data_IF_213165474998
#
_entry.id   IF_213165474998
#
_cell.length_a   1.000
_cell.length_b   1.000
_cell.length_c   1.000
_cell.angle_alpha   90.00
_cell.angle_beta   90.00
_cell.angle_gamma   90.00
#
_symmetry.space_group_name_H-M   'P 1'
#
loop_
_entity.id
_entity.type
_entity.pdbx_description
1 polymer ?
#
# COMPACT_ATOMS: atom_id res chain seq x y z
N UNK A 1 -18.74 21.53 3.50
CA UNK A 1 -18.07 20.00 4.02
C UNK A 1 -18.11 19.02 2.78
N UNK A 2 -16.73 18.53 2.36
CA UNK A 2 -16.63 17.47 1.34
C UNK A 2 -17.33 16.08 1.91
N UNK A 3 -18.41 15.19 1.22
CA UNK A 3 -18.46 14.02 1.30
C UNK A 3 -18.02 12.86 0.98
N UNK A 4 -16.84 12.06 1.40
CA UNK A 4 -16.17 11.64 1.20
C UNK A 4 -16.60 9.93 1.23
N UNK A 5 -16.03 8.74 0.59
CA UNK A 5 -16.51 7.50 0.47
C UNK A 5 -15.35 6.93 0.43
N UNK A 6 -14.86 5.71 1.29
CA UNK A 6 -13.70 5.16 1.82
C UNK A 6 -13.96 4.17 1.98
N UNK A 7 -13.26 3.03 0.78
CA UNK A 7 -13.47 1.57 0.87
C UNK A 7 -11.92 0.93 1.59
N UNK A 8 -11.53 -0.32 2.44
CA UNK A 8 -10.52 -0.35 3.07
C UNK A 8 -10.18 0.02 4.21
N UNK A 9 -11.48 0.86 5.09
CA UNK A 9 -11.21 1.52 5.85
C UNK A 9 -10.76 1.02 6.77
N UNK A 10 -11.32 -0.29 7.17
CA UNK A 10 -10.69 -1.21 8.86
C UNK A 10 -9.17 -1.60 8.13
N UNK A 11 -8.37 -1.54 7.08
CA UNK A 11 -7.45 -1.78 7.03
C UNK A 11 -6.14 -0.73 7.14
N UNK A 12 -5.30 -0.52 7.29
CA UNK A 12 -3.45 -0.36 7.83
C UNK A 12 -3.63 1.08 7.83
N UNK A 13 -3.66 1.76 6.37
CA UNK A 13 -3.93 2.93 5.63
C UNK A 13 -4.99 3.29 6.27
N UNK A 14 -6.23 2.87 5.84
CA UNK A 14 -7.52 2.86 5.71
C UNK A 14 -8.26 3.47 7.07
N UNK A 15 -7.75 3.09 8.30
CA UNK A 15 -8.10 3.51 9.59
C UNK A 15 -6.98 4.63 10.08
N UNK A 16 -5.89 4.96 9.24
CA UNK A 16 -5.36 6.51 9.42
C UNK A 16 -5.83 7.54 8.63
N UNK A 17 -6.33 7.29 7.52
CA UNK A 17 -7.25 8.33 6.56
C UNK A 17 -8.38 8.58 7.19
N UNK A 18 -9.09 7.75 7.56
CA UNK A 18 -9.92 7.55 8.71
C UNK A 18 -9.91 8.75 9.75
N UNK A 19 -9.41 8.48 10.55
CA UNK A 19 -8.72 9.26 11.52
C UNK A 19 -8.03 10.70 11.21
N UNK A 20 -7.26 11.22 9.96
CA UNK A 20 -6.82 12.37 9.89
C UNK A 20 -8.38 13.04 9.06
N UNK A 21 -8.91 12.88 7.87
CA UNK A 21 -10.53 13.24 7.92
C UNK A 21 -11.74 13.50 9.00
N UNK A 22 -11.89 12.78 9.66
CA UNK A 22 -12.40 13.40 10.91
C UNK A 22 -11.68 14.80 11.66
N UNK A 23 -10.22 14.25 11.81
CA UNK A 23 -10.30 15.71 11.94
C UNK A 23 -9.75 16.85 11.59
N UNK A 24 -9.80 16.80 9.87
CA UNK A 24 -9.94 17.95 9.19
C UNK A 24 -11.40 17.94 8.27
N UNK A 25 -12.66 17.79 9.19
CA UNK A 25 -13.86 18.08 9.35
C UNK A 25 -14.21 17.38 7.82
N UNK A 26 -14.64 16.59 7.09
CA UNK A 26 -15.05 15.74 6.22
C UNK A 26 -15.96 14.61 6.37
N UNK A 27 -17.48 15.06 6.02
CA UNK A 27 -18.05 14.02 6.02
C UNK A 27 -17.75 12.37 5.52
N UNK A 28 -17.40 11.44 6.59
CA UNK A 28 -17.41 10.36 5.99
C UNK A 28 -18.15 9.29 5.63
N UNK A 29 -18.45 8.22 4.46
CA UNK A 29 -19.04 7.36 4.78
C UNK A 29 -17.83 6.12 4.72
N UNK A 30 -18.41 4.82 4.70
CA UNK A 30 -17.59 3.66 4.79
C UNK A 30 -18.11 2.86 4.27
N UNK A 31 -17.69 2.05 3.04
CA UNK A 31 -17.93 0.43 2.55
C UNK A 31 -17.47 -0.23 3.62
N UNK A 32 -17.91 -1.49 4.27
CA UNK A 32 -16.96 -2.05 5.13
C UNK A 32 -17.75 -3.70 5.28
N UNK A 33 -17.20 -4.87 5.80
CA UNK A 33 -17.90 -5.54 6.35
C UNK A 33 -18.08 -5.80 7.62
N UNK A 34 -17.94 -4.96 8.44
CA UNK A 34 -18.08 -4.55 9.63
C UNK A 34 -18.29 -2.81 9.91
N UNK A 35 -19.54 -3.05 11.24
CA UNK A 35 -19.86 -1.07 11.65
C UNK A 35 -17.95 -0.42 12.01
N UNK A 36 -18.09 0.69 11.89
CA UNK A 36 -16.77 1.44 11.91
C UNK A 36 -17.44 2.81 13.14
N UNK A 37 -17.31 2.49 14.39
CA UNK A 37 -17.54 3.11 15.25
C UNK A 37 -17.23 4.77 14.98
N UNK A 38 -18.09 5.61 14.81
CA UNK A 38 -18.30 7.08 14.80
C UNK A 38 -18.34 7.71 13.09
N UNK A 39 -18.30 6.62 11.93
CA UNK A 39 -18.46 6.59 10.93
C UNK A 39 -20.07 6.49 9.87
N UNK A 40 -20.57 7.04 9.03
CA UNK A 40 -21.36 6.36 8.33
C UNK A 40 -21.12 5.04 7.61
N UNK A 41 -21.68 3.97 8.12
CA UNK A 41 -20.80 2.65 7.38
C UNK A 41 -21.60 1.72 6.54
N UNK A 42 -21.76 1.70 5.24
CA UNK A 42 -22.58 1.06 4.90
C UNK A 42 -21.95 -0.68 4.79
N UNK A 43 -22.77 -1.79 4.94
CA UNK A 43 -22.42 -2.92 5.44
C UNK A 43 -22.35 -3.72 3.88
N UNK A 44 -21.24 -4.36 3.72
CA UNK A 44 -21.25 -4.70 2.26
C UNK A 44 -19.44 -5.61 2.36
N UNK A 45 -19.71 -7.10 1.89
CA UNK A 45 -18.75 -7.95 1.51
C UNK A 45 -18.45 -8.34 0.14
N UNK A 46 -17.49 -7.92 -0.37
CA UNK A 46 -17.44 -7.77 -1.72
C UNK A 46 -16.95 -8.07 -2.46
N UNK A 47 -16.88 -10.23 -1.43
CA UNK A 47 -16.73 -11.60 -2.35
C UNK A 47 -18.39 -11.93 -2.28
N UNK A 48 -19.51 -11.19 -1.68
CA UNK A 48 -20.81 -12.12 -1.61
C UNK A 48 -21.72 -10.99 -2.24
N UNK A 49 -21.36 -9.99 -2.34
CA UNK A 49 -22.25 -8.57 -2.33
C UNK A 49 -22.32 -7.72 -3.55
N UNK A 50 -23.04 -7.58 -4.12
CA UNK A 50 -23.15 -5.93 -5.09
C UNK A 50 -22.27 -4.95 -4.61
N UNK A 51 -22.02 -3.84 -4.53
CA UNK A 51 -21.97 -2.36 -4.19
C UNK A 51 -23.45 -1.96 -4.14
N UNK A 52 -23.75 -1.31 -2.93
CA UNK A 52 -25.28 -0.83 -2.77
C UNK A 52 -25.02 0.54 -3.75
N UNK A 53 -26.00 0.76 -4.73
CA UNK A 53 -25.95 1.95 -5.38
C UNK A 53 -26.09 3.15 -4.67
N UNK A 54 -26.80 3.47 -3.15
CA UNK A 54 -27.17 3.98 -2.61
C UNK A 54 -26.04 4.50 -1.71
N UNK A 55 -24.85 3.90 -1.43
CA UNK A 55 -23.23 3.59 -1.07
C UNK A 55 -22.71 5.52 -1.86
N UNK A 56 -23.00 5.65 -2.76
CA UNK A 56 -22.56 6.95 -3.16
C UNK A 56 -23.28 7.96 -3.44
N UNK A 57 -24.44 8.43 -3.24
CA UNK A 57 -25.33 8.90 -3.10
C UNK A 57 -25.05 10.51 -2.25
N UNK A 58 -24.55 11.32 -2.81
CA UNK A 58 -24.13 12.71 -2.33
C UNK A 58 -22.73 12.40 -2.19
N UNK A 59 -21.58 11.64 -2.67
CA UNK A 59 -20.08 11.73 -2.47
C UNK A 59 -19.82 12.55 -3.33
N UNK A 60 -18.95 13.31 -2.88
CA UNK A 60 -17.95 13.86 -3.62
C UNK A 60 -16.27 13.20 -4.11
N UNK A 61 -15.87 12.65 -2.90
CA UNK A 61 -14.44 11.91 -3.56
C UNK A 61 -14.49 10.26 -2.98
N UNK A 62 -13.61 9.49 -3.84
CA UNK A 62 -13.81 8.44 -3.61
C UNK A 62 -12.34 7.98 -3.22
N UNK A 63 -11.80 7.55 -2.29
CA UNK A 63 -10.87 6.87 -1.39
C UNK A 63 -10.87 5.28 -1.73
N UNK A 64 -10.51 5.04 -2.93
CA UNK A 64 -10.79 3.30 -2.54
C UNK A 64 -9.52 2.62 -2.62
N UNK A 65 -9.17 1.94 -1.45
CA UNK A 65 -7.97 1.11 -0.37
C UNK A 65 -8.78 0.28 -0.58
N UNK A 66 -9.83 -0.07 -0.68
CA UNK A 66 -9.79 -2.13 -0.61
C UNK A 66 -9.49 -2.91 -2.04
N UNK A 67 -8.86 -4.17 -1.44
CA UNK A 67 -8.10 -4.77 -2.29
C UNK A 67 -7.74 -6.35 -1.31
N UNK A 68 -7.32 -7.47 -2.00
CA UNK A 68 -7.10 -8.75 -1.79
C UNK A 68 -5.35 -8.61 -1.58
N UNK A 69 -4.69 -8.24 -0.73
CA UNK A 69 -2.99 -9.14 -0.82
C UNK A 69 -2.32 -9.99 0.22
N UNK A 70 -3.27 -10.96 0.36
CA UNK A 70 -3.09 -12.70 0.55
C UNK A 70 -2.22 -13.21 -0.15
N UNK A 71 -0.19 -13.13 -0.42
CA UNK A 71 0.32 -14.04 -0.76
C UNK A 71 0.43 -15.34 -0.41
N UNK A 72 0.04 -15.81 1.06
CA UNK A 72 0.66 -16.73 1.66
C UNK A 72 -0.04 -18.54 1.47
N UNK A 73 -1.87 -18.42 0.59
CA UNK A 73 -2.63 -18.90 0.31
C UNK A 73 -2.76 -19.89 -0.74
N UNK A 74 -2.43 -20.47 -1.24
CA UNK A 74 -2.69 -21.20 -2.08
C UNK A 74 -3.71 -22.04 -2.31
N UNK A 75 -4.92 -21.72 -2.24
CA UNK A 75 -6.56 -22.12 -2.28
C UNK A 75 -7.01 -22.30 -3.31
N UNK A 76 -7.50 -23.32 -3.46
CA UNK A 76 -8.44 -23.38 -4.62
C UNK A 76 -9.06 -22.04 -5.17
N UNK A 77 -9.35 -21.24 -6.29
CA UNK A 77 -9.96 -20.10 -6.52
C UNK A 77 -9.70 -18.86 -6.19
N UNK A 78 -8.36 -19.06 -5.62
CA UNK A 78 -7.54 -17.73 -5.07
C UNK A 78 -7.42 -16.75 -6.28
N UNK A 79 -7.10 -17.26 -7.24
CA UNK A 79 -7.34 -16.04 -8.73
C UNK A 79 -8.12 -15.43 -9.04
N UNK A 80 -9.06 -16.22 -8.80
CA UNK A 80 -10.85 -15.47 -8.85
C UNK A 80 -11.07 -14.58 -7.87
N UNK A 81 -10.59 -14.60 -6.66
CA UNK A 81 -10.83 -13.75 -5.57
C UNK A 81 -10.03 -12.53 -5.87
N UNK A 82 -8.76 -12.53 -6.10
CA UNK A 82 -7.92 -11.68 -6.39
C UNK A 82 -8.62 -10.64 -7.88
N UNK A 83 -8.99 -11.49 -9.02
CA UNK A 83 -9.97 -10.71 -9.74
C UNK A 83 -10.93 -10.16 -9.06
N UNK A 84 -11.78 -10.38 -8.54
CA UNK A 84 -13.13 -9.92 -8.16
C UNK A 84 -12.99 -9.34 -7.30
N UNK A 85 -12.06 -9.03 -6.04
CA UNK A 85 -11.66 -7.75 -5.55
C UNK A 85 -10.96 -6.78 -5.99
N UNK A 86 -9.72 -7.25 -6.45
CA UNK A 86 -8.90 -5.64 -7.47
C UNK A 86 -8.99 -5.42 -8.52
N UNK A 87 -10.26 -6.03 -9.27
CA UNK A 87 -10.32 -5.58 -10.45
C UNK A 87 -11.62 -5.24 -10.32
N UNK A 88 -12.40 -6.35 -10.29
CA UNK A 88 -13.90 -6.31 -10.68
C UNK A 88 -14.64 -5.12 -9.56
N UNK A 89 -14.75 -4.71 -8.59
CA UNK A 89 -15.17 -4.15 -7.49
C UNK A 89 -14.52 -2.82 -7.86
N UNK A 90 -13.08 -2.86 -8.31
CA UNK A 90 -12.52 -0.99 -8.71
C UNK A 90 -13.49 -0.93 -9.75
N UNK A 91 -13.36 -1.72 -10.91
CA UNK A 91 -14.37 -0.99 -12.23
C UNK A 91 -16.12 -0.73 -11.89
N UNK A 92 -16.81 -1.50 -10.57
CA UNK A 92 -17.90 -1.41 -10.40
C UNK A 92 -18.07 -0.02 -9.76
N UNK A 93 -17.08 0.47 -8.92
CA UNK A 93 -17.04 1.27 -7.79
C UNK A 93 -16.88 2.45 -8.57
N UNK A 94 -15.79 2.62 -10.05
CA UNK A 94 -15.50 3.80 -10.62
C UNK A 94 -16.84 4.02 -11.61
N UNK A 95 -17.51 2.56 -12.26
CA UNK A 95 -18.81 3.28 -12.90
C UNK A 95 -19.58 3.53 -12.12
N UNK A 96 -19.69 3.13 -11.05
CA UNK A 96 -20.53 3.69 -9.93
C UNK A 96 -20.78 5.45 -9.79
N UNK A 97 -19.45 5.19 -9.73
CA UNK A 97 -18.55 6.42 -9.55
C UNK A 97 -19.24 7.93 -10.51
N UNK A 98 -18.80 7.29 -11.25
CA UNK A 98 -19.31 8.10 -13.25
C UNK A 98 -20.85 8.47 -13.07
N UNK A 99 -21.45 7.81 -12.36
CA UNK A 99 -23.16 7.50 -12.62
C UNK A 99 -23.57 8.44 -11.55
N UNK A 100 -22.83 8.49 -10.12
CA UNK A 100 -23.30 9.03 -9.42
C UNK A 100 -22.45 11.16 -9.48
N UNK A 101 -22.22 10.82 -10.44
CA UNK A 101 -21.36 12.32 -10.93
C UNK A 101 -20.03 12.86 -10.09
N UNK A 102 -19.54 11.71 -9.33
CA UNK A 102 -18.32 11.88 -8.17
C UNK A 102 -16.97 12.95 -8.50
N UNK A 103 -17.13 13.78 -7.99
CA UNK A 103 -15.75 14.24 -8.93
C UNK A 103 -14.38 13.72 -9.10
N UNK A 104 -13.91 13.21 -7.80
CA UNK A 104 -12.60 12.35 -7.91
C UNK A 104 -12.69 11.13 -7.24
N UNK A 105 -11.81 10.59 -7.76
CA UNK A 105 -11.70 8.69 -7.69
C UNK A 105 -10.09 9.05 -7.33
N UNK A 106 -9.81 8.53 -6.03
CA UNK A 106 -8.58 7.90 -5.59
C UNK A 106 -8.15 6.66 -5.59
N UNK A 107 -7.48 5.85 -5.98
CA UNK A 107 -6.82 4.44 -5.78
C UNK A 107 -5.62 4.22 -5.38
N UNK A 108 -5.77 3.74 -4.60
CA UNK A 108 -4.72 2.53 -3.99
C UNK A 108 -3.94 1.58 -4.50
N UNK A 109 -2.98 1.73 -4.97
CA UNK A 109 -2.60 0.83 -5.75
C UNK A 109 -1.13 -0.27 -5.01
N UNK A 110 0.24 -0.16 -5.51
CA UNK A 110 1.19 -0.94 -5.08
C UNK A 110 2.34 -0.69 -5.86
N UNK A 111 3.79 -0.34 -5.24
CA UNK A 111 4.67 -0.49 -6.64
C UNK A 111 4.84 -1.67 -7.10
N UNK A 112 4.21 -2.80 -6.64
CA UNK A 112 3.67 -4.57 -7.15
C UNK A 112 3.42 -4.22 -8.28
N UNK A 113 2.39 -3.13 -8.78
CA UNK A 113 1.98 -3.20 -10.15
C UNK A 113 3.22 -2.53 -11.16
N UNK A 114 4.10 -1.95 -10.64
CA UNK A 114 5.06 -1.43 -11.57
C UNK A 114 6.29 -2.63 -12.09
N UNK A 115 6.08 -3.98 -11.39
CA UNK A 115 6.84 -4.79 -11.23
C UNK A 115 7.95 -4.71 -10.54
N UNK A 116 9.40 -5.51 -10.93
CA UNK A 116 10.84 -5.13 -9.59
C UNK A 116 11.39 -4.45 -10.50
N UNK A 117 12.26 -3.65 -9.50
CA UNK A 117 13.21 -2.88 -10.06
C UNK A 117 14.44 -3.35 -10.32
N UNK A 118 15.25 -3.18 -11.80
CA UNK A 118 16.50 -3.30 -11.67
C UNK A 118 17.47 -2.85 -11.09
N UNK A 119 17.98 -4.12 -10.79
CA UNK A 119 19.70 -4.25 -9.57
C UNK A 119 20.20 -3.03 -10.02
N UNK A 120 20.53 -1.85 -8.91
CA UNK A 120 20.93 -1.23 -9.02
C UNK A 120 20.31 0.56 -9.41
N UNK A 121 18.98 0.42 -9.95
CA UNK A 121 18.05 1.11 -10.22
C UNK A 121 17.21 1.32 -9.38
N UNK A 122 16.50 2.54 -9.19
CA UNK A 122 15.39 2.97 -8.52
C UNK A 122 14.36 3.32 -9.49
N UNK A 123 12.90 2.38 -9.11
CA UNK A 123 12.33 2.62 -10.62
C UNK A 123 10.92 3.50 -10.26
N UNK A 124 11.09 4.33 -11.57
CA UNK A 124 9.88 5.24 -11.38
C UNK A 124 8.76 4.36 -11.99
N UNK A 125 7.94 5.63 -12.28
CA UNK A 125 6.20 5.14 -13.02
C UNK A 125 6.37 4.58 -14.47
N UNK A 126 7.47 5.32 -14.98
CA UNK A 126 7.37 4.39 -16.47
C UNK A 126 8.31 3.21 -16.48
N UNK A 127 8.94 3.12 -15.50
CA UNK A 127 9.65 1.41 -15.32
C UNK A 127 9.07 0.73 -16.17
N UNK A 128 8.04 -0.04 -16.25
CA UNK A 128 7.10 -0.72 -16.84
C UNK A 128 7.75 -2.37 -16.62
N UNK A 129 8.11 -2.94 -15.68
CA UNK A 129 8.29 -4.44 -16.12
C UNK A 129 7.23 -4.84 -15.89
N UNK A 130 7.31 -6.32 -15.34
CA UNK A 130 6.55 -7.50 -15.67
C UNK A 130 5.63 -7.47 -13.88
N UNK A 131 4.75 -7.17 -13.69
CA UNK A 131 4.25 -7.73 -12.32
C UNK A 131 4.70 -8.84 -11.66
N UNK A 132 4.90 -8.87 -9.78
CA UNK A 132 5.50 -9.70 -9.51
C UNK A 132 4.06 -10.47 -8.65
N UNK A 133 3.73 -11.55 -9.05
CA UNK A 133 2.69 -12.73 -8.60
C UNK A 133 1.49 -12.09 -8.85
N UNK A 134 -0.23 -12.58 -8.51
CA UNK A 134 -1.24 -12.10 -8.69
C UNK A 134 -1.53 -11.05 -8.24
N UNK A 135 -1.13 -10.80 -7.06
CA UNK A 135 -1.23 -8.72 -6.50
C UNK A 135 -0.85 -8.07 -7.35
N UNK A 136 0.37 -7.98 -7.73
CA UNK A 136 1.13 -6.98 -8.58
C UNK A 136 -0.16 -6.88 -10.12
N UNK A 137 -0.19 -8.25 -11.00
CA UNK A 137 -1.19 -7.99 -11.78
C UNK A 137 -2.61 -7.62 -11.46
N UNK A 138 -3.21 -8.01 -10.72
CA UNK A 138 -4.66 -7.26 -10.90
C UNK A 138 -4.38 -6.07 -10.55
N UNK A 139 -3.54 -5.77 -9.53
CA UNK A 139 -3.40 -4.03 -9.43
C UNK A 139 -2.87 -3.55 -10.13
N UNK A 140 -1.95 -3.81 -11.04
CA UNK A 140 -1.56 -3.18 -12.49
C UNK A 140 -2.84 -3.02 -13.85
N UNK A 141 -3.54 -4.27 -13.62
CA UNK A 141 -5.08 -4.61 -14.83
C UNK A 141 -5.85 -3.27 -13.90
N UNK A 142 -6.03 -3.65 -12.86
CA UNK A 142 -7.33 -2.12 -12.09
C UNK A 142 -6.61 -0.77 -12.48
N UNK A 143 -5.17 -0.46 -12.33
CA UNK A 143 -4.86 1.01 -12.91
C UNK A 143 -5.26 1.10 -14.23
N UNK A 144 -4.93 0.58 -15.01
CA UNK A 144 -5.07 0.62 -16.65
C UNK A 144 -6.55 0.40 -16.69
N UNK A 145 -7.48 -0.10 -16.31
CA UNK A 145 -8.74 0.18 -16.31
C UNK A 145 -9.10 1.76 -16.00
N UNK A 146 -8.64 1.87 -14.92
CA UNK A 146 -9.27 3.42 -14.31
C UNK A 146 -8.41 4.34 -14.95
N UNK A 147 -7.37 4.30 -15.42
CA UNK A 147 -6.51 5.40 -16.42
C UNK A 147 -7.63 5.54 -18.05
N UNK A 148 -8.23 4.26 -18.08
CA UNK A 148 -8.77 4.27 -19.26
C UNK A 148 -10.15 4.91 -19.38
N UNK A 149 -11.17 4.77 -18.14
CA UNK A 149 -12.27 4.89 -17.57
C UNK A 149 -12.42 6.29 -17.92
N UNK A 150 -10.76 7.05 -17.22
CA UNK A 150 -10.69 8.00 -16.51
C UNK A 150 -10.66 9.17 -17.88
N UNK A 151 -10.03 8.36 -18.43
CA UNK A 151 -9.76 9.72 -20.03
C UNK A 151 -11.01 9.63 -20.96
N UNK A 152 -12.26 8.69 -20.85
CA UNK A 152 -13.45 8.99 -21.33
C UNK A 152 -14.16 8.96 -20.47
N UNK A 153 -13.93 10.04 -19.36
CA UNK A 153 -14.78 10.21 -18.31
C UNK A 153 -14.44 11.89 -17.70
N UNK A 154 -15.29 12.40 -17.06
CA UNK A 154 -15.03 13.90 -16.63
C UNK A 154 -14.31 13.67 -15.04
N UNK A 155 -14.77 12.79 -14.76
CA UNK A 155 -14.04 12.25 -13.53
C UNK A 155 -12.44 12.19 -12.80
N UNK A 156 -11.80 13.08 -12.46
CA UNK A 156 -10.61 12.68 -11.61
C UNK A 156 -10.29 11.67 -11.15
N UNK A 157 -9.60 10.76 -11.87
CA UNK A 157 -8.52 9.90 -11.34
C UNK A 157 -7.61 10.10 -11.02
N UNK A 158 -6.43 9.38 -10.03
CA UNK A 158 -5.34 9.27 -9.58
C UNK A 158 -5.02 8.07 -9.04
N UNK A 159 -4.11 7.74 -9.15
CA UNK A 159 -3.24 6.56 -8.31
C UNK A 159 -2.37 6.53 -7.81
N UNK A 160 -1.72 6.24 -6.81
CA UNK A 160 -0.73 5.88 -5.72
C UNK A 160 -0.04 4.65 -5.63
N UNK A 161 0.70 4.35 -5.87
CA UNK A 161 1.48 3.45 -5.58
C UNK A 161 2.51 3.40 -4.23
N UNK A 162 2.11 3.49 -3.16
CA UNK A 162 3.00 3.31 -2.31
C UNK A 162 3.94 1.84 -1.94
N UNK A 163 5.58 2.37 -1.49
CA UNK A 163 6.08 1.34 -1.05
C UNK A 163 5.97 0.31 -0.06
N UNK A 164 6.67 -0.24 0.75
CA UNK A 164 6.60 -0.67 1.37
C UNK A 164 6.26 0.10 2.51
N UNK A 165 4.65 -0.20 3.50
CA UNK A 165 4.49 0.61 4.68
C UNK A 165 4.85 0.87 5.61
N UNK A 166 5.28 1.38 6.87
CA UNK A 166 5.30 1.34 8.19
C UNK A 166 5.16 2.34 8.65
N UNK A 167 4.82 2.06 10.22
CA UNK A 167 4.04 3.05 11.34
C UNK A 167 2.87 1.92 11.93
N UNK A 168 2.56 3.32 12.84
CA UNK A 168 1.31 2.34 14.17
C UNK A 168 0.57 1.38 13.62
N UNK A 169 0.12 0.15 14.56
CA UNK A 169 -0.46 -0.56 14.05
C UNK A 169 -0.27 -1.51 12.65
N UNK A 170 0.94 -1.32 12.59
CA UNK A 170 1.58 -1.84 11.01
C UNK A 170 1.14 -3.81 10.79
N UNK A 171 1.08 -3.93 9.42
CA UNK A 171 0.09 -5.50 9.16
C UNK A 171 1.38 -5.66 7.99
N UNK A 172 1.13 -7.45 8.15
CA UNK A 172 2.15 -8.04 7.03
C UNK A 172 3.67 -8.32 7.58
N UNK A 173 4.16 -8.71 6.81
CA UNK A 173 6.09 -8.79 6.64
C UNK A 173 6.41 -8.15 7.82
N UNK A 174 6.35 -6.70 8.30
CA UNK A 174 7.06 -6.20 8.92
C UNK A 174 6.33 -6.35 10.65
N UNK A 175 4.75 -6.49 10.76
CA UNK A 175 4.28 -7.16 12.01
C UNK A 175 4.78 -8.31 12.15
N UNK A 176 5.11 -9.32 11.34
CA UNK A 176 5.65 -10.40 11.67
C UNK A 176 7.05 -10.52 12.16
N UNK A 177 8.22 -9.42 11.34
CA UNK A 177 9.16 -9.27 11.90
C UNK A 177 9.37 -8.90 13.25
N UNK A 178 8.49 -8.09 13.40
CA UNK A 178 8.40 -6.85 15.05
C UNK A 178 8.07 -8.30 15.69
N UNK A 179 6.76 -9.29 15.59
CA UNK A 179 6.51 -10.26 16.39
C UNK A 179 7.78 -11.21 16.73
N UNK A 180 8.08 -11.72 15.57
CA UNK A 180 9.30 -12.46 16.01
C UNK A 180 10.97 -11.79 16.91
N UNK A 181 11.19 -10.75 16.39
CA UNK A 181 12.17 -9.89 16.93
C UNK A 181 11.61 -9.81 18.77
N UNK A 182 10.63 -9.00 19.29
CA UNK A 182 9.77 -9.47 20.16
C UNK A 182 9.90 -10.74 21.41
N UNK A 183 9.54 -11.59 20.28
CA UNK A 183 9.80 -13.02 20.48
C UNK A 183 10.84 -14.28 20.69
N UNK A 184 11.77 -13.22 20.51
CA UNK A 184 13.81 -13.41 19.76
C UNK A 184 13.75 -14.77 19.43
N UNK A 185 12.97 -15.16 18.29
CA UNK A 185 13.21 -15.92 17.29
C UNK A 185 13.25 -15.58 15.72
N UNK A 186 13.05 -14.08 15.24
CA UNK A 186 13.37 -13.60 14.17
C UNK A 186 15.38 -13.45 14.33
N UNK A 187 15.79 -13.68 13.51
CA UNK A 187 17.42 -13.66 13.08
C UNK A 187 17.86 -12.15 12.98
N UNK A 188 18.91 -11.99 13.19
CA UNK A 188 19.59 -10.82 13.19
C UNK A 188 20.23 -10.88 11.83
N UNK A 189 19.24 -9.34 11.04
CA UNK A 189 19.62 -9.13 9.73
C UNK A 189 21.18 -9.53 9.32
N UNK A 190 21.85 -9.99 7.94
CA UNK A 190 23.45 -9.18 7.58
C UNK A 190 23.51 -7.90 6.90
N UNK A 191 24.02 -6.92 7.00
CA UNK A 191 24.03 -6.23 6.14
C UNK A 191 24.36 -6.55 4.92
N UNK A 192 23.59 -6.04 3.63
CA UNK A 192 24.18 -6.95 2.15
C UNK A 192 23.98 -5.85 1.45
N UNK A 193 23.89 -4.30 1.80
CA UNK A 193 23.73 -3.53 0.83
C UNK A 193 22.72 -2.84 -0.41
N UNK A 194 21.68 -3.93 0.19
CA UNK A 194 20.47 -3.93 -0.43
C UNK A 194 19.48 -2.50 -0.31
N UNK A 195 19.16 -2.16 -1.14
CA UNK A 195 18.21 -1.15 -0.85
C UNK A 195 16.87 -1.30 -0.95
N UNK A 196 15.93 -0.91 -0.15
CA UNK A 196 14.68 -0.87 -0.14
C UNK A 196 14.09 0.41 -0.21
N UNK A 197 13.19 0.92 -0.72
CA UNK A 197 11.92 2.42 -0.51
C UNK A 197 10.86 1.89 0.46
N UNK A 198 10.73 2.77 1.44
CA UNK A 198 9.82 2.77 2.45
C UNK A 198 8.94 4.36 2.55
N UNK A 199 8.10 4.15 3.37
CA UNK A 199 7.26 5.26 3.35
C UNK A 199 6.30 4.80 5.05
N UNK A 200 6.14 6.33 5.33
CA UNK A 200 5.51 5.91 6.72
C UNK A 200 3.33 5.77 6.43
N UNK A 201 3.32 5.39 7.44
CA UNK A 201 1.24 5.58 6.79
C UNK A 201 0.62 7.09 6.69
N UNK A 202 1.63 7.82 7.54
CA UNK A 202 0.41 9.09 7.56
C UNK A 202 1.19 10.03 6.54
N UNK A 203 2.44 9.55 6.29
CA UNK A 203 3.08 10.34 4.51
C UNK A 203 2.47 9.97 3.26
N UNK A 204 1.50 8.47 3.70
CA UNK A 204 0.93 7.99 2.15
C UNK A 204 -0.45 8.55 2.51
N UNK A 205 -1.01 9.35 3.91
CA UNK A 205 -2.48 9.64 4.20
C UNK A 205 -1.98 11.36 3.39
N UNK A 206 -1.16 11.80 3.63
CA UNK A 206 -0.59 13.14 3.05
C UNK A 206 -0.98 13.07 1.21
N UNK A 207 0.30 12.08 0.66
CA UNK A 207 0.57 12.03 -0.92
C UNK A 207 -1.06 12.10 -1.33
N UNK A 208 -2.57 10.75 -0.37
CA UNK A 208 -3.87 10.62 -0.85
C UNK A 208 -4.45 11.96 -1.55
N UNK A 209 -4.41 12.81 0.09
CA UNK A 209 -4.89 14.40 0.22
C UNK A 209 -4.08 15.42 -0.87
N UNK A 210 -2.90 15.03 -0.96
CA UNK A 210 -2.20 16.22 -2.17
C UNK A 210 -2.80 15.37 -3.41
N UNK A 211 -3.32 14.09 -3.86
CA UNK A 211 -3.99 14.18 -5.25
C UNK A 211 -5.28 14.12 -5.05
N UNK A 212 -5.65 14.29 -4.54
CA UNK A 212 -6.71 14.90 -4.70
C UNK A 212 -7.20 16.42 -4.79
N UNK A 213 -5.99 17.33 -4.29
CA UNK A 213 -6.30 18.51 -4.31
C UNK A 213 -5.21 19.08 -5.68
N UNK A 214 -4.22 18.37 -6.22
CA UNK A 214 -3.47 18.70 -7.51
C UNK A 214 -4.20 17.95 -8.59
N UNK A 215 -4.76 19.25 -9.62
CA UNK A 215 -5.15 18.82 -10.91
C UNK A 215 -4.28 18.17 -12.07
N UNK A 216 -3.12 18.54 -11.57
CA UNK A 216 -1.80 17.57 -12.38
C UNK A 216 -1.70 16.01 -11.89
N UNK A 217 -2.24 15.66 -10.96
CA UNK A 217 -2.31 14.59 -10.36
C UNK A 217 -4.11 13.84 -11.38
N UNK A 218 -4.38 14.66 -12.07
CA UNK A 218 -5.25 13.27 -13.14
C UNK A 218 -4.73 12.93 -14.00
N UNK A 219 -5.73 11.58 -13.93
CA UNK A 219 -5.37 10.28 -15.12
C UNK A 219 -3.36 10.19 -14.99
N UNK A 220 -3.25 9.99 -13.71
CA UNK A 220 -1.54 10.32 -13.06
C UNK A 220 -1.70 8.97 -12.25
N UNK A 221 0.08 8.69 -12.40
CA UNK A 221 0.45 7.23 -11.50
C UNK A 221 1.28 7.81 -10.69
N UNK A 222 1.21 7.27 -9.40
CA UNK A 222 2.43 7.98 -8.48
C UNK A 222 2.75 7.33 -7.71
N UNK A 223 4.40 7.22 -7.94
CA UNK A 223 5.19 6.13 -6.41
C UNK A 223 5.40 7.40 -5.65
N UNK A 224 4.99 6.43 -3.97
CA UNK A 224 5.40 7.26 -2.60
C UNK A 224 6.47 6.43 -2.31
N UNK A 225 7.04 7.40 -1.56
CA UNK A 225 8.52 6.75 -0.72
C UNK A 225 8.92 7.73 0.08
N UNK A 226 9.47 7.55 1.20
CA UNK A 226 9.85 8.64 2.18
C UNK A 226 11.51 9.63 1.78
N UNK A 227 11.53 8.76 0.56
CA UNK A 227 12.80 9.14 -0.37
C UNK A 227 13.79 9.10 0.04
N UNK A 228 14.11 8.09 0.80
CA UNK A 228 15.17 7.36 1.31
C UNK A 228 14.97 5.83 0.78
N UNK A 229 16.35 5.46 1.32
CA UNK A 229 16.78 3.65 0.72
C UNK A 229 17.12 3.39 1.87
N UNK A 230 16.96 1.82 3.02
CA UNK A 230 17.05 1.18 3.59
C UNK A 230 18.15 -0.05 3.50
N UNK A 231 18.74 -0.42 4.00
CA UNK A 231 19.18 -2.24 3.95
C UNK A 231 18.44 -2.89 4.90
N UNK A 232 17.88 -4.06 4.39
CA UNK A 232 17.41 -4.97 5.81
C UNK A 232 18.25 -5.03 7.25
N UNK A 233 19.10 -4.65 6.95
CA UNK A 233 19.94 -4.34 8.40
C UNK A 233 19.53 -3.42 9.04
N UNK A 234 19.26 -2.36 8.20
CA UNK A 234 18.54 -0.85 9.13
C UNK A 234 17.19 -1.31 9.26
N UNK A 235 16.40 -2.09 8.72
CA UNK A 235 14.97 -2.07 8.59
C UNK A 235 14.42 -3.18 10.02
N UNK A 236 15.36 -4.32 10.26
CA UNK A 236 15.77 -4.53 11.60
C UNK A 236 16.40 -3.90 12.61
N UNK A 237 17.49 -3.22 12.31
CA UNK A 237 17.66 -2.57 13.85
C UNK A 237 16.88 -1.43 14.36
N UNK A 238 16.44 -0.51 13.29
CA UNK A 238 15.11 0.04 13.64
C UNK A 238 13.91 -0.66 14.29
N UNK A 239 13.61 -2.10 14.17
CA UNK A 239 12.28 -2.81 14.46
C UNK A 239 12.53 -2.96 15.95
N UNK A 240 13.84 -3.12 16.27
CA UNK A 240 14.71 -3.43 17.52
C UNK A 240 14.49 -1.86 18.73
N UNK A 241 14.80 -1.07 17.82
CA UNK A 241 14.71 0.55 18.73
C UNK A 241 13.27 0.49 19.12
N UNK A 242 12.61 0.18 18.22
CA UNK A 242 10.89 0.48 17.70
C UNK A 242 10.25 -0.15 19.67
N UNK A 243 10.84 -1.69 19.32
CA UNK A 243 10.53 -2.69 20.47
C UNK A 243 11.67 -2.31 21.87
N UNK A 244 12.45 -1.22 22.02
CA UNK A 244 13.13 -1.12 23.14
C UNK A 244 13.96 -2.14 23.40
N UNK A 245 14.57 -3.09 21.80
CA UNK A 245 15.48 -3.94 22.39
C UNK A 245 16.52 -3.30 21.44
N UNK A 246 17.87 -4.19 22.72
CA UNK A 246 19.15 -4.17 21.78
C UNK A 246 19.15 -4.75 20.78
N UNK A 247 19.95 -3.87 19.58
CA UNK A 247 20.07 -4.37 18.35
C UNK A 247 21.67 -5.36 18.67
N UNK A 248 21.86 -7.03 18.12
CA UNK A 248 22.83 -7.56 18.03
C UNK A 248 23.58 -7.05 17.74
N UNK A 249 25.12 -7.16 18.17
CA UNK A 249 26.36 -7.16 17.15
C UNK A 249 26.51 -8.59 16.36
N UNK A 250 26.23 -9.14 16.17
CA UNK A 250 26.17 -10.35 15.33
C UNK A 250 25.07 -10.58 14.38
N UNK A 251 25.61 -10.72 12.93
CA UNK A 251 24.27 -11.57 12.24
C UNK A 251 24.28 -12.79 11.77
N UNK A 252 23.64 -13.12 11.31
CA UNK A 252 23.74 -14.86 10.54
C UNK A 252 23.98 -14.31 9.07
N UNK A 253 25.07 -14.87 9.10
CA UNK A 253 25.67 -14.59 7.12
C UNK A 253 24.78 -15.07 6.18
N UNK A 254 25.01 -13.99 5.14
CA UNK A 254 24.16 -13.87 4.41
C UNK A 254 24.17 -15.45 3.34
N UNK A 255 25.28 -16.10 3.49
CA UNK A 255 25.09 -17.58 2.84
C UNK A 255 24.45 -18.80 3.46
N UNK A 256 24.37 -18.78 4.21
CA UNK A 256 22.79 -19.72 5.58
C UNK A 256 21.90 -19.14 4.27
N UNK A 257 21.23 -17.94 4.64
CA UNK A 257 20.38 -17.69 3.32
C UNK A 257 20.02 -17.89 2.17
N UNK A 258 21.02 -18.24 1.87
CA UNK A 258 21.17 -18.28 0.72
C UNK A 258 21.10 -19.90 0.17
N UNK A 259 21.55 -20.53 1.51
CA UNK A 259 21.09 -22.15 1.53
C UNK A 259 19.67 -22.54 1.53
N UNK A 260 19.33 -21.90 2.85
CA UNK A 260 17.79 -21.94 2.81
C UNK A 260 16.78 -22.10 2.06
N UNK A 261 17.34 -20.68 0.72
CA UNK A 261 16.66 -20.42 -0.40
C UNK A 261 16.40 -21.83 -1.51
N UNK A 262 18.18 -22.40 -1.22
CA UNK A 262 18.01 -23.15 -1.92
C UNK A 262 17.38 -24.78 -1.54
N UNK A 263 16.30 -24.83 -0.47
CA UNK A 263 15.80 -25.61 -0.16
C UNK A 263 14.05 -25.95 -0.69
N UNK A 264 13.05 -24.81 -1.32
CA UNK A 264 12.67 -24.66 -1.96
C UNK A 264 12.23 -23.26 -2.68
N UNK A 265 11.67 -23.11 -4.12
CA UNK A 265 11.09 -22.12 -4.48
C UNK A 265 10.69 -20.60 -3.63
N UNK A 266 9.49 -21.26 -2.38
CA UNK A 266 8.93 -20.70 -1.22
C UNK A 266 9.79 -19.92 -0.39
N UNK A 267 10.94 -20.57 -0.24
CA UNK A 267 11.82 -19.99 0.79
C UNK A 267 12.55 -19.07 -0.26
N UNK A 268 13.25 -19.67 -1.49
CA UNK A 268 14.21 -18.58 -2.29
C UNK A 268 13.27 -17.20 -2.07
N UNK A 269 11.38 -17.29 -2.75
CA UNK A 269 11.05 -16.16 -2.61
C UNK A 269 10.45 -15.17 -1.01
N UNK A 270 10.71 -15.89 -0.32
CA UNK A 270 10.80 -15.36 1.25
C UNK A 270 11.94 -14.87 1.24
N UNK A 271 13.18 -15.35 1.13
CA UNK A 271 14.50 -14.70 1.03
C UNK A 271 14.70 -13.37 0.03
N UNK A 272 14.51 -13.73 -1.01
CA UNK A 272 14.09 -12.55 -1.99
C UNK A 272 13.47 -11.60 -1.74
N UNK A 273 12.21 -11.74 -0.76
CA UNK A 273 11.67 -10.55 -0.15
C UNK A 273 12.65 -9.93 1.04
N UNK A 274 12.80 -10.36 1.44
CA UNK A 274 13.61 -10.24 2.89
C UNK A 274 15.14 -9.74 2.66
N UNK A 275 15.69 -9.86 1.60
CA UNK A 275 17.25 -9.34 1.54
C UNK A 275 17.31 -8.76 -0.14
N UNK A 276 16.48 -8.83 -1.15
CA UNK A 276 16.38 -7.97 -2.22
C UNK A 276 16.52 -6.79 -2.31
N UNK A 277 16.55 -6.05 -3.31
CA UNK A 277 16.16 -4.60 -3.80
C UNK A 277 14.82 -4.77 -4.28
N UNK A 278 14.33 -3.26 -3.43
CA UNK A 278 13.04 -2.77 -3.91
C UNK A 278 13.00 -1.25 -4.09
N UNK A 279 14.03 -0.88 -4.75
CA UNK A 279 13.93 0.79 -4.38
C UNK A 279 13.22 1.18 -6.00
N UNK A 280 12.11 2.41 -5.25
CA UNK A 280 11.66 3.17 -6.27
C UNK A 280 11.95 4.38 -5.97
N UNK A 281 11.37 5.65 -7.22
CA UNK A 281 11.64 6.65 -7.13
C UNK A 281 10.11 7.64 -6.49
N UNK A 282 10.35 8.33 -5.80
CA UNK A 282 8.75 9.66 -5.64
C UNK A 282 9.47 10.68 -6.49
N UNK A 283 10.06 11.16 -7.13
CA UNK A 283 9.95 12.46 -7.82
C UNK A 283 9.22 13.00 -8.56
N UNK A 284 8.62 12.41 -9.09
CA UNK A 284 7.16 12.65 -9.59
C UNK A 284 5.98 12.91 -8.95
N UNK A 285 6.02 12.65 -7.56
CA UNK A 285 4.97 13.08 -6.77
C UNK A 285 6.04 14.27 -5.81
N UNK A 286 7.24 14.39 -5.62
CA UNK A 286 7.52 15.80 -5.24
C UNK A 286 7.44 16.66 -5.96
N UNK A 287 7.59 16.35 -7.98
CA UNK A 287 6.87 17.67 -7.97
C UNK A 287 5.70 18.18 -8.11
N UNK A 288 4.38 17.49 -7.42
CA UNK A 288 3.63 18.19 -7.10
C UNK A 288 3.63 18.95 -5.47
N UNK A 289 4.98 18.37 -5.01
CA UNK A 289 5.32 19.92 -3.80
C UNK A 289 4.95 18.53 -2.75
N UNK A 290 4.53 17.20 -2.78
CA UNK A 290 5.20 16.01 -1.47
C UNK A 290 6.53 16.16 -1.14
N UNK A 291 6.30 16.39 0.51
CA UNK A 291 7.47 16.09 1.31
C UNK A 291 6.57 15.49 2.31
N UNK A 292 7.98 13.95 2.41
CA UNK A 292 7.50 12.79 3.35
C UNK A 292 7.80 13.56 4.50
N UNK A 293 7.09 13.79 5.77
CA UNK A 293 7.70 14.17 6.96
C UNK A 293 8.72 13.04 7.92
N UNK A 294 8.82 11.80 7.92
CA UNK A 294 8.96 10.58 9.36
C UNK A 294 9.92 9.75 8.01
N UNK A 295 10.89 9.32 8.57
CA UNK A 295 12.21 8.51 7.94
C UNK A 295 11.86 7.48 9.26
N UNK A 296 11.86 6.65 8.39
CA UNK A 296 12.79 4.80 9.03
C UNK A 296 13.27 5.32 10.41
N UNK A 297 14.82 5.44 10.38
CA UNK A 297 15.88 5.64 11.49
C UNK A 297 15.42 6.72 11.94
N UNK A 298 14.83 7.15 12.20
CA UNK A 298 14.19 8.52 13.11
C UNK A 298 12.91 8.12 14.08
N UNK A 299 11.87 6.90 13.60
CA UNK A 299 11.41 6.08 14.53
C UNK A 299 11.60 5.54 15.92
N UNK A 300 11.31 5.30 16.98
CA UNK A 300 11.16 4.90 18.24
C UNK A 300 10.11 4.43 18.96
N UNK A 301 10.34 4.07 20.07
CA UNK A 301 8.97 3.28 20.67
C UNK A 301 8.07 4.11 20.68
N UNK A 302 7.57 5.24 20.75
CA UNK A 302 6.38 6.10 20.44
C UNK A 302 5.70 6.43 18.98
N UNK A 303 6.44 5.64 18.28
CA UNK A 303 6.03 5.49 17.35
C UNK A 303 5.09 4.69 16.33
N UNK A 304 5.25 3.03 17.01
CA UNK A 304 4.81 2.13 16.25
C UNK A 304 3.18 1.48 17.48
#
# INVERSE_FOLDING_TARGET
MLNVLVTGATGFVGQHLIEYLKLDGYNIKAISRKLIPGVDTVICDFLKDDIPDNALKGIDIVFHLAGYAHDLKSEPGIEQTYHKINVGVTVDLLSLSIKHNIKKFIFVSSVKAGGSPIRGKCAAEEDQNDPAGMYGETKREAELKILETGRKSDIHVSILRPALIYGPKVKGNLQLMMQGINKGWFPPLPETGNQRSMIHVDDVVQALLLLVNSQQANREIFIATDGKTYSSRNIYETMCRVLGKSTPNWSVPKFLFSAIALLSTNLSYKMDKLLGDECYSSEKLQSLGFKAQKELKQMNETDF
#
